data_IF_333987952725
#
_entry.id   IF_333987952725
#
_cell.length_a   1.000
_cell.length_b   1.000
_cell.length_c   1.000
_cell.angle_alpha   90.00
_cell.angle_beta   90.00
_cell.angle_gamma   90.00
#
_symmetry.space_group_name_H-M   'P 1'
#
loop_
_entity.id
_entity.type
_entity.pdbx_description
1 polymer ?
2 non-polymer ?
3 water ?
#
# COMPACT_ATOMS: atom_id res chain seq x y z
N UNK A 4 -23.52 -13.05 -14.13
CA UNK A 4 -22.18 -12.55 -13.72
C UNK A 4 -21.69 -11.42 -14.62
N UNK A 5 -21.58 -10.22 -14.05
CA UNK A 5 -21.15 -9.04 -14.80
C UNK A 5 -19.68 -9.13 -15.20
N UNK A 6 -19.40 -8.65 -16.41
CA UNK A 6 -18.05 -8.68 -16.96
C UNK A 6 -17.37 -7.31 -16.85
N UNK A 7 -16.12 -7.30 -16.40
CA UNK A 7 -15.40 -6.06 -16.14
C UNK A 7 -14.20 -5.87 -17.07
N UNK A 8 -14.09 -4.67 -17.65
CA UNK A 8 -12.88 -4.24 -18.34
C UNK A 8 -12.11 -3.27 -17.46
N UNK A 9 -10.87 -3.62 -17.13
CA UNK A 9 -10.01 -2.70 -16.40
C UNK A 9 -9.08 -1.96 -17.37
N UNK A 10 -9.13 -0.63 -17.29
CA UNK A 10 -8.43 0.27 -18.20
C UNK A 10 -7.34 0.96 -17.40
N UNK A 11 -6.09 0.77 -17.82
CA UNK A 11 -4.96 1.18 -17.01
C UNK A 11 -3.70 1.47 -17.82
N UNK A 12 -2.92 2.42 -17.32
CA UNK A 12 -1.58 2.68 -17.82
C UNK A 12 -0.55 1.97 -16.92
N UNK A 13 -1.03 1.48 -15.79
CA UNK A 13 -0.17 0.86 -14.78
C UNK A 13 -0.48 -0.63 -14.62
N UNK A 14 0.30 -1.47 -15.28
CA UNK A 14 0.10 -2.91 -15.23
C UNK A 14 1.46 -3.61 -15.34
N UNK A 15 1.64 -4.77 -14.68
CA UNK A 15 2.84 -5.59 -14.86
C UNK A 15 3.11 -5.92 -16.34
N UNK A 16 4.35 -6.31 -16.69
CA UNK A 16 5.54 -6.63 -15.87
C UNK A 16 6.26 -5.45 -15.17
N UNK A 17 5.86 -4.22 -15.45
CA UNK A 17 6.47 -3.07 -14.78
C UNK A 17 6.19 -3.09 -13.28
N UNK A 18 7.17 -2.65 -12.48
CA UNK A 18 7.11 -2.70 -11.01
C UNK A 18 6.66 -1.36 -10.44
N UNK A 19 5.64 -1.40 -9.58
CA UNK A 19 5.12 -0.19 -8.93
C UNK A 19 3.94 -0.46 -8.02
N UNK A 20 3.48 0.59 -7.34
CA UNK A 20 2.40 0.48 -6.36
C UNK A 20 1.03 0.14 -6.93
N UNK A 21 0.65 0.84 -8.00
CA UNK A 21 -0.62 0.59 -8.69
C UNK A 21 -0.58 -0.75 -9.42
N UNK A 22 0.57 -1.06 -10.01
CA UNK A 22 0.82 -2.36 -10.67
C UNK A 22 0.51 -3.54 -9.73
N UNK A 23 1.03 -3.48 -8.51
CA UNK A 23 0.77 -4.51 -7.49
C UNK A 23 -0.70 -4.54 -7.04
N UNK A 24 -1.26 -3.36 -6.82
CA UNK A 24 -2.66 -3.17 -6.43
C UNK A 24 -3.63 -3.88 -7.41
N UNK A 25 -3.50 -3.55 -8.69
CA UNK A 25 -4.37 -4.11 -9.73
C UNK A 25 -4.17 -5.60 -9.92
N UNK A 26 -2.90 -6.02 -10.07
CA UNK A 26 -2.53 -7.44 -10.17
C UNK A 26 -3.16 -8.30 -9.07
N UNK A 27 -3.03 -7.86 -7.82
CA UNK A 27 -3.54 -8.61 -6.68
C UNK A 27 -5.07 -8.54 -6.53
N UNK A 28 -5.66 -7.40 -6.88
CA UNK A 28 -7.13 -7.30 -6.92
C UNK A 28 -7.75 -8.12 -8.04
N UNK A 29 -7.13 -8.11 -9.22
CA UNK A 29 -7.67 -8.85 -10.35
C UNK A 29 -7.66 -10.37 -10.09
N UNK A 30 -6.60 -10.85 -9.44
CA UNK A 30 -6.45 -12.27 -9.10
C UNK A 30 -7.47 -12.80 -8.09
N UNK A 31 -8.20 -11.89 -7.43
CA UNK A 31 -9.24 -12.26 -6.47
C UNK A 31 -10.56 -12.59 -7.18
N UNK A 32 -10.68 -12.15 -8.44
CA UNK A 32 -11.90 -12.30 -9.23
C UNK A 32 -11.88 -13.52 -10.15
N UNK A 33 -13.07 -13.95 -10.57
CA UNK A 33 -13.23 -15.00 -11.59
C UNK A 33 -12.55 -14.50 -12.87
N UNK A 34 -11.51 -15.22 -13.35
CA UNK A 34 -10.71 -14.77 -14.49
C UNK A 34 -11.50 -14.66 -15.80
N UNK A 35 -12.61 -15.40 -15.91
CA UNK A 35 -13.49 -15.35 -17.08
C UNK A 35 -14.33 -14.06 -17.14
N UNK A 36 -14.44 -13.36 -16.01
CA UNK A 36 -15.21 -12.12 -15.92
C UNK A 36 -14.35 -10.85 -15.93
N UNK A 37 -13.09 -11.00 -16.37
CA UNK A 37 -12.11 -9.92 -16.30
C UNK A 37 -11.35 -9.77 -17.61
N UNK A 38 -11.36 -8.56 -18.17
CA UNK A 38 -10.49 -8.22 -19.31
C UNK A 38 -9.70 -6.98 -18.95
N UNK A 39 -8.41 -6.96 -19.30
CA UNK A 39 -7.55 -5.80 -19.03
C UNK A 39 -7.16 -5.11 -20.34
N UNK A 40 -7.21 -3.78 -20.31
CA UNK A 40 -6.75 -2.94 -21.42
C UNK A 40 -5.62 -2.09 -20.88
N UNK A 41 -4.40 -2.42 -21.30
CA UNK A 41 -3.19 -1.83 -20.73
C UNK A 41 -2.20 -1.35 -21.78
N UNK A 42 -1.46 -0.29 -21.44
CA UNK A 42 -0.35 0.19 -22.25
C UNK A 42 0.82 -0.80 -22.21
N UNK A 43 1.75 -0.66 -23.15
CA UNK A 43 2.90 -1.56 -23.28
C UNK A 43 4.22 -0.79 -23.25
N UNK A 44 5.04 -1.08 -22.25
CA UNK A 44 6.35 -0.44 -22.12
C UNK A 44 7.46 -1.21 -22.86
N UNK A 45 7.38 -2.55 -22.82
CA UNK A 45 8.25 -3.43 -23.60
C UNK A 45 7.45 -4.61 -24.14
N UNK A 46 7.34 -4.70 -25.45
CA UNK A 46 6.46 -5.66 -26.12
C UNK A 46 6.72 -7.12 -25.77
N UNK A 47 7.97 -7.56 -25.81
CA UNK A 47 8.31 -8.96 -25.58
C UNK A 47 8.22 -9.38 -24.11
N UNK A 48 8.51 -8.45 -23.20
CA UNK A 48 8.34 -8.69 -21.76
C UNK A 48 6.86 -8.68 -21.36
N UNK A 49 6.05 -7.89 -22.05
CA UNK A 49 4.60 -7.85 -21.82
C UNK A 49 3.92 -9.12 -22.32
N UNK A 50 4.31 -9.60 -23.51
CA UNK A 50 3.79 -10.85 -24.06
C UNK A 50 4.15 -12.06 -23.21
N UNK A 51 5.40 -12.09 -22.74
CA UNK A 51 5.88 -13.17 -21.86
C UNK A 51 5.09 -13.19 -20.55
N UNK A 52 4.83 -12.01 -19.99
CA UNK A 52 4.08 -11.91 -18.75
C UNK A 52 2.60 -12.26 -18.92
N UNK A 53 1.98 -11.79 -19.99
CA UNK A 53 0.56 -12.04 -20.26
C UNK A 53 0.24 -13.52 -20.48
N UNK A 54 1.23 -14.29 -20.94
CA UNK A 54 1.04 -15.71 -21.18
C UNK A 54 1.00 -16.54 -19.89
N UNK A 55 1.39 -15.94 -18.77
CA UNK A 55 1.33 -16.62 -17.48
C UNK A 55 -0.03 -16.46 -16.78
N UNK A 56 -0.92 -15.68 -17.39
CA UNK A 56 -2.18 -15.32 -16.78
C UNK A 56 -3.34 -16.18 -17.28
N UNK A 57 -4.38 -16.33 -16.47
CA UNK A 57 -5.58 -17.06 -16.86
C UNK A 57 -6.74 -16.13 -17.26
N UNK A 58 -6.42 -14.86 -17.43
CA UNK A 58 -7.37 -13.87 -17.92
C UNK A 58 -6.78 -13.05 -19.06
N UNK A 59 -7.64 -12.46 -19.89
CA UNK A 59 -7.20 -11.76 -21.08
C UNK A 59 -6.62 -10.36 -20.80
N UNK A 60 -5.46 -10.10 -21.40
CA UNK A 60 -4.89 -8.76 -21.45
C UNK A 60 -4.81 -8.30 -22.90
N UNK A 61 -5.46 -7.17 -23.19
CA UNK A 61 -5.34 -6.52 -24.50
C UNK A 61 -4.34 -5.36 -24.38
N UNK A 62 -3.24 -5.46 -25.10
CA UNK A 62 -2.20 -4.44 -25.05
C UNK A 62 -2.44 -3.30 -26.04
N UNK A 63 -2.45 -2.08 -25.50
CA UNK A 63 -2.44 -0.85 -26.28
C UNK A 63 -0.99 -0.58 -26.69
N UNK A 64 -0.71 -0.57 -28.01
CA UNK A 64 0.67 -0.51 -28.50
C UNK A 64 1.34 0.85 -28.36
N UNK A 65 1.03 1.56 -27.27
CA UNK A 65 1.69 2.81 -26.93
C UNK A 65 2.32 2.67 -25.55
N UNK A 66 3.41 3.40 -25.33
CA UNK A 66 4.16 3.37 -24.08
C UNK A 66 3.39 3.98 -22.90
N UNK A 67 2.49 4.92 -23.20
CA UNK A 67 1.63 5.56 -22.20
C UNK A 67 0.19 5.58 -22.71
N UNK A 68 -0.75 5.10 -21.90
CA UNK A 68 -2.17 5.21 -22.26
C UNK A 68 -2.74 6.54 -21.75
N UNK A 69 -3.16 7.38 -22.70
CA UNK A 69 -3.64 8.72 -22.42
C UNK A 69 -5.10 8.87 -22.85
N UNK A 70 -5.87 9.75 -22.15
CA UNK A 70 -7.26 9.94 -22.56
C UNK A 70 -7.35 10.74 -23.87
N UNK A 71 -7.29 10.02 -24.99
CA UNK A 71 -7.38 10.61 -26.33
C UNK A 71 -8.52 9.93 -27.11
N UNK A 72 -9.04 10.60 -28.17
CA UNK A 72 -10.06 9.99 -29.04
C UNK A 72 -9.73 8.59 -29.56
N UNK A 73 -8.50 8.36 -30.00
CA UNK A 73 -8.13 7.02 -30.51
C UNK A 73 -8.20 5.95 -29.42
N UNK A 74 -7.72 6.29 -28.22
CA UNK A 74 -7.77 5.39 -27.06
C UNK A 74 -9.21 5.10 -26.60
N UNK A 75 -10.04 6.14 -26.55
CA UNK A 75 -11.46 6.00 -26.21
C UNK A 75 -12.22 5.14 -27.24
N UNK A 76 -11.88 5.30 -28.51
CA UNK A 76 -12.43 4.48 -29.60
C UNK A 76 -12.12 3.00 -29.38
N UNK A 77 -10.84 2.70 -29.15
CA UNK A 77 -10.37 1.35 -28.86
C UNK A 77 -11.03 0.74 -27.64
N UNK A 78 -11.23 1.55 -26.60
CA UNK A 78 -11.90 1.13 -25.38
C UNK A 78 -13.38 0.81 -25.66
N UNK A 79 -14.01 1.66 -26.47
CA UNK A 79 -15.39 1.49 -26.87
C UNK A 79 -15.62 0.18 -27.64
N UNK A 80 -14.73 -0.10 -28.60
CA UNK A 80 -14.80 -1.36 -29.37
C UNK A 80 -14.76 -2.59 -28.48
N UNK A 81 -13.84 -2.60 -27.52
CA UNK A 81 -13.71 -3.72 -26.57
C UNK A 81 -14.99 -3.91 -25.74
N UNK A 82 -15.54 -2.80 -25.25
CA UNK A 82 -16.77 -2.81 -24.45
C UNK A 82 -17.91 -3.55 -25.16
N UNK A 83 -18.13 -3.24 -26.43
CA UNK A 83 -19.18 -3.86 -27.23
C UNK A 83 -18.82 -5.29 -27.67
N UNK A 84 -17.57 -5.51 -28.07
CA UNK A 84 -17.10 -6.83 -28.51
C UNK A 84 -17.15 -7.89 -27.40
N UNK A 85 -16.62 -7.53 -26.24
CA UNK A 85 -16.51 -8.45 -25.10
C UNK A 85 -17.73 -8.39 -24.19
N UNK A 86 -18.74 -7.63 -24.59
CA UNK A 86 -19.99 -7.47 -23.83
C UNK A 86 -19.76 -7.00 -22.39
N UNK A 87 -18.90 -5.98 -22.24
CA UNK A 87 -18.49 -5.46 -20.93
C UNK A 87 -19.64 -4.74 -20.21
N UNK A 88 -19.79 -5.04 -18.92
CA UNK A 88 -20.80 -4.41 -18.07
C UNK A 88 -20.20 -3.32 -17.19
N UNK A 89 -19.06 -3.62 -16.56
CA UNK A 89 -18.32 -2.65 -15.74
C UNK A 89 -17.05 -2.19 -16.43
N UNK A 90 -16.79 -0.89 -16.41
CA UNK A 90 -15.49 -0.36 -16.81
C UNK A 90 -14.78 0.18 -15.57
N UNK A 91 -13.61 -0.38 -15.27
CA UNK A 91 -12.84 0.00 -14.08
C UNK A 91 -11.55 0.71 -14.49
N UNK A 92 -11.47 2.00 -14.16
CA UNK A 92 -10.23 2.76 -14.32
C UNK A 92 -9.37 2.57 -13.07
N UNK A 93 -8.29 1.80 -13.21
CA UNK A 93 -7.40 1.47 -12.10
C UNK A 93 -6.78 2.66 -11.39
N UNK A 94 -6.67 3.76 -12.11
CA UNK A 94 -6.23 5.05 -11.56
C UNK A 94 -7.10 6.15 -12.15
N UNK A 95 -7.76 6.90 -11.28
CA UNK A 95 -8.76 7.88 -11.72
C UNK A 95 -8.21 8.96 -12.65
N UNK A 96 -7.20 9.69 -12.18
CA UNK A 96 -6.69 10.84 -12.93
C UNK A 96 -5.39 10.51 -13.68
N UNK A 97 -5.35 10.78 -14.99
CA UNK A 97 -6.41 11.39 -15.81
C UNK A 97 -7.31 10.44 -16.63
N UNK A 98 -7.03 9.13 -16.63
CA UNK A 98 -7.70 8.18 -17.53
C UNK A 98 -9.23 8.09 -17.39
N UNK A 99 -9.76 8.26 -16.19
CA UNK A 99 -11.20 8.23 -15.97
C UNK A 99 -11.98 9.37 -16.65
N UNK A 100 -11.26 10.29 -17.32
CA UNK A 100 -11.89 11.29 -18.18
C UNK A 100 -12.52 10.67 -19.42
N UNK A 101 -12.24 9.39 -19.64
CA UNK A 101 -12.84 8.60 -20.72
C UNK A 101 -14.12 7.90 -20.27
N UNK A 102 -14.56 8.18 -19.04
CA UNK A 102 -15.74 7.53 -18.46
C UNK A 102 -17.03 7.78 -19.23
N UNK A 103 -17.15 8.98 -19.82
CA UNK A 103 -18.27 9.33 -20.69
C UNK A 103 -18.41 8.38 -21.86
N UNK A 104 -17.30 8.13 -22.56
CA UNK A 104 -17.27 7.20 -23.68
C UNK A 104 -17.67 5.78 -23.28
N UNK A 105 -17.26 5.36 -22.09
CA UNK A 105 -17.61 4.03 -21.55
C UNK A 105 -19.12 3.86 -21.45
N UNK A 106 -19.80 4.87 -20.90
CA UNK A 106 -21.26 4.94 -20.84
C UNK A 106 -21.92 5.00 -22.23
N UNK A 107 -21.27 5.67 -23.18
CA UNK A 107 -21.78 5.76 -24.55
C UNK A 107 -21.66 4.42 -25.27
N UNK A 108 -20.61 3.67 -24.93
CA UNK A 108 -20.35 2.36 -25.52
C UNK A 108 -21.27 1.28 -24.99
N UNK A 109 -21.96 1.57 -23.88
CA UNK A 109 -22.97 0.66 -23.34
C UNK A 109 -22.71 0.05 -21.98
N UNK A 110 -21.61 0.45 -21.33
CA UNK A 110 -21.30 0.01 -19.96
C UNK A 110 -22.33 0.55 -18.96
N UNK A 111 -22.84 -0.33 -18.09
CA UNK A 111 -23.86 0.05 -17.13
C UNK A 111 -23.29 0.56 -15.80
N UNK A 112 -21.99 0.40 -15.60
CA UNK A 112 -21.31 0.89 -14.40
C UNK A 112 -19.87 1.27 -14.69
N UNK A 113 -19.47 2.46 -14.24
CA UNK A 113 -18.10 2.93 -14.34
C UNK A 113 -17.51 3.11 -12.94
N UNK A 114 -16.40 2.43 -12.68
CA UNK A 114 -15.67 2.53 -11.42
C UNK A 114 -14.32 3.18 -11.68
N UNK A 115 -13.89 4.05 -10.77
CA UNK A 115 -12.54 4.62 -10.82
C UNK A 115 -11.88 4.54 -9.44
N UNK A 116 -10.63 4.10 -9.43
CA UNK A 116 -9.88 3.98 -8.17
C UNK A 116 -8.88 5.12 -7.96
N UNK A 117 -8.96 5.74 -6.79
CA UNK A 117 -7.98 6.75 -6.39
C UNK A 117 -6.93 6.10 -5.49
N UNK A 118 -5.77 6.74 -5.41
CA UNK A 118 -4.70 6.30 -4.52
C UNK A 118 -4.17 7.54 -3.79
N UNK A 119 -2.90 7.88 -4.00
CA UNK A 119 -2.30 9.04 -3.35
C UNK A 119 -2.38 10.34 -4.13
N UNK A 120 -2.27 10.25 -5.44
CA UNK A 120 -2.09 11.42 -6.30
C UNK A 120 -3.25 12.42 -6.31
N UNK A 121 -4.48 11.91 -6.18
CA UNK A 121 -5.68 12.75 -6.25
C UNK A 121 -5.79 13.72 -5.07
N UNK A 122 -5.03 13.47 -4.00
CA UNK A 122 -4.92 14.42 -2.88
C UNK A 122 -4.20 15.70 -3.35
N UNK A 123 -3.14 15.51 -4.14
CA UNK A 123 -2.42 16.63 -4.74
C UNK A 123 -3.25 17.34 -5.80
N UNK A 124 -4.10 16.59 -6.50
CA UNK A 124 -5.01 17.14 -7.52
C UNK A 124 -6.10 18.04 -6.92
N UNK A 125 -6.34 17.90 -5.62
CA UNK A 125 -7.36 18.67 -4.89
C UNK A 125 -7.03 20.15 -4.71
N UNK A 126 -5.78 20.52 -4.97
CA UNK A 126 -5.25 21.83 -4.59
C UNK A 126 -5.28 22.88 -5.70
N UNK A 127 -4.88 22.50 -6.91
CA UNK A 127 -4.86 23.41 -8.05
C UNK A 127 -6.26 23.59 -8.64
N UNK A 128 -6.62 24.81 -9.09
CA UNK A 128 -7.96 25.11 -9.59
C UNK A 128 -8.38 24.26 -10.79
N UNK A 129 -7.56 24.25 -11.85
CA UNK A 129 -7.85 23.47 -13.05
C UNK A 129 -7.76 21.97 -12.83
N UNK A 130 -6.82 21.57 -11.98
CA UNK A 130 -6.64 20.17 -11.58
C UNK A 130 -7.85 19.67 -10.80
N UNK A 131 -8.43 20.55 -10.00
CA UNK A 131 -9.62 20.27 -9.20
C UNK A 131 -10.88 20.13 -10.08
N UNK A 132 -10.91 20.88 -11.18
CA UNK A 132 -12.02 20.84 -12.13
C UNK A 132 -12.07 19.52 -12.90
N UNK A 133 -10.89 18.93 -13.16
CA UNK A 133 -10.81 17.62 -13.81
C UNK A 133 -11.33 16.52 -12.90
N UNK A 134 -11.11 16.68 -11.60
CA UNK A 134 -11.65 15.77 -10.60
C UNK A 134 -13.18 15.84 -10.56
N UNK A 135 -13.73 17.03 -10.79
CA UNK A 135 -15.17 17.23 -10.85
C UNK A 135 -15.79 16.56 -12.08
N UNK A 136 -15.10 16.67 -13.21
CA UNK A 136 -15.56 16.08 -14.47
C UNK A 136 -15.57 14.56 -14.38
N UNK A 137 -14.53 13.99 -13.76
CA UNK A 137 -14.46 12.56 -13.47
C UNK A 137 -15.63 12.14 -12.58
N UNK A 138 -15.85 12.89 -11.49
CA UNK A 138 -16.92 12.62 -10.55
C UNK A 138 -18.32 12.56 -11.14
N UNK A 139 -18.61 13.45 -12.09
CA UNK A 139 -19.92 13.47 -12.76
C UNK A 139 -20.16 12.27 -13.69
N UNK A 140 -19.08 11.64 -14.16
CA UNK A 140 -19.17 10.55 -15.13
C UNK A 140 -18.99 9.16 -14.53
N UNK A 141 -18.49 9.11 -13.29
CA UNK A 141 -18.17 7.88 -12.61
C UNK A 141 -19.26 7.52 -11.58
N UNK A 142 -19.68 6.26 -11.57
CA UNK A 142 -20.71 5.77 -10.66
C UNK A 142 -20.14 5.38 -9.28
N UNK A 143 -18.93 4.81 -9.29
CA UNK A 143 -18.26 4.38 -8.05
C UNK A 143 -16.84 4.92 -8.00
N UNK A 144 -16.53 5.66 -6.93
CA UNK A 144 -15.19 6.19 -6.71
C UNK A 144 -14.62 5.48 -5.47
N UNK A 145 -13.56 4.70 -5.67
CA UNK A 145 -12.92 4.00 -4.56
C UNK A 145 -11.75 4.82 -3.97
N UNK A 146 -11.50 4.62 -2.68
CA UNK A 146 -10.45 5.34 -1.96
C UNK A 146 -9.73 4.40 -1.01
N UNK A 147 -8.45 4.69 -0.75
CA UNK A 147 -7.62 3.81 0.08
C UNK A 147 -7.79 4.05 1.59
N UNK A 148 -8.08 5.29 1.98
CA UNK A 148 -8.31 5.61 3.40
C UNK A 148 -9.33 6.73 3.61
N UNK A 149 -9.89 6.79 4.82
CA UNK A 149 -10.78 7.89 5.22
C UNK A 149 -10.07 9.25 5.14
N UNK A 150 -8.74 9.25 5.30
CA UNK A 150 -7.94 10.45 5.17
C UNK A 150 -7.92 11.02 3.75
N UNK A 151 -7.65 10.16 2.77
CA UNK A 151 -7.59 10.59 1.37
C UNK A 151 -8.96 11.06 0.90
N UNK A 152 -10.01 10.33 1.31
CA UNK A 152 -11.39 10.72 1.06
C UNK A 152 -11.67 12.15 1.51
N UNK A 153 -11.40 12.44 2.78
CA UNK A 153 -11.58 13.79 3.32
C UNK A 153 -10.90 14.88 2.49
N UNK A 154 -9.70 14.59 2.00
CA UNK A 154 -8.92 15.53 1.20
C UNK A 154 -9.50 15.84 -0.19
N UNK A 155 -10.05 14.83 -0.87
CA UNK A 155 -10.54 15.03 -2.25
C UNK A 155 -12.05 14.89 -2.52
N UNK A 156 -12.83 14.54 -1.48
CA UNK A 156 -14.27 14.28 -1.62
C UNK A 156 -15.06 15.42 -2.28
N UNK A 157 -14.81 16.66 -1.84
CA UNK A 157 -15.54 17.82 -2.37
C UNK A 157 -15.14 18.18 -3.81
N UNK A 158 -13.94 17.80 -4.22
CA UNK A 158 -13.48 18.03 -5.59
C UNK A 158 -14.23 17.16 -6.59
N UNK A 159 -14.48 15.90 -6.21
CA UNK A 159 -15.22 14.95 -7.05
C UNK A 159 -16.72 15.22 -7.10
N UNK A 160 -17.25 15.84 -6.05
CA UNK A 160 -18.68 16.16 -5.95
C UNK A 160 -19.47 15.01 -5.37
N UNK A 161 -20.80 15.09 -5.49
CA UNK A 161 -21.69 14.11 -4.86
C UNK A 161 -22.33 13.09 -5.80
N UNK A 162 -22.03 13.17 -7.10
CA UNK A 162 -22.61 12.20 -8.07
C UNK A 162 -22.22 10.73 -7.83
N UNK A 163 -20.92 10.44 -7.58
CA UNK A 163 -20.60 9.02 -7.38
C UNK A 163 -20.83 8.56 -5.94
N UNK A 164 -21.02 7.26 -5.76
CA UNK A 164 -20.99 6.64 -4.44
C UNK A 164 -19.52 6.30 -4.11
N UNK A 165 -19.11 6.62 -2.89
CA UNK A 165 -17.73 6.46 -2.47
C UNK A 165 -17.51 5.16 -1.70
N UNK A 166 -16.58 4.34 -2.19
CA UNK A 166 -16.35 3.01 -1.63
C UNK A 166 -14.91 2.80 -1.16
N UNK A 167 -14.76 2.29 0.06
CA UNK A 167 -13.44 2.04 0.63
C UNK A 167 -12.80 0.77 0.04
N UNK A 168 -11.71 0.96 -0.72
CA UNK A 168 -11.02 -0.18 -1.34
C UNK A 168 -9.50 -0.04 -1.28
N UNK A 169 -8.92 -0.21 -0.07
CA UNK A 169 -7.47 -0.20 0.06
C UNK A 169 -6.88 -1.53 -0.36
N UNK A 170 -5.57 -1.56 -0.54
CA UNK A 170 -4.84 -2.79 -0.79
C UNK A 170 -5.03 -3.74 0.40
N UNK A 171 -5.08 -5.03 0.11
CA UNK A 171 -5.02 -6.06 1.15
C UNK A 171 -3.60 -6.50 1.42
N UNK A 172 -3.46 -7.57 2.20
CA UNK A 172 -2.17 -8.16 2.49
C UNK A 172 -2.25 -9.70 2.41
N UNK A 173 -1.25 -10.31 1.77
CA UNK A 173 -1.19 -11.77 1.66
C UNK A 173 -0.81 -12.41 3.00
N UNK A 174 -1.80 -13.02 3.63
CA UNK A 174 -1.65 -13.59 4.97
C UNK A 174 -1.07 -15.02 4.98
N UNK A 175 -0.79 -15.57 3.80
CA UNK A 175 -0.09 -16.84 3.69
C UNK A 175 1.42 -16.64 3.52
N UNK A 176 1.80 -15.51 2.92
CA UNK A 176 3.20 -15.17 2.71
C UNK A 176 3.75 -14.30 3.86
N UNK A 177 2.96 -13.29 4.27
CA UNK A 177 3.25 -12.57 5.50
C UNK A 177 2.56 -13.30 6.64
N UNK A 178 3.34 -14.11 7.35
CA UNK A 178 2.83 -15.04 8.35
C UNK A 178 3.81 -15.10 9.53
N UNK A 179 3.29 -15.29 10.77
CA UNK A 179 4.17 -15.37 11.95
C UNK A 179 5.21 -16.48 11.84
N UNK A 180 6.42 -16.20 12.33
CA UNK A 180 7.53 -17.14 12.21
C UNK A 180 7.46 -18.23 13.26
N UNK A 181 7.80 -19.44 12.87
CA UNK A 181 8.01 -20.53 13.83
C UNK A 181 9.19 -20.18 14.72
N UNK A 182 9.18 -20.65 15.99
CA UNK A 182 10.39 -20.50 16.82
C UNK A 182 11.67 -20.90 16.10
N UNK A 183 11.61 -21.92 15.24
CA UNK A 183 12.77 -22.37 14.46
C UNK A 183 13.28 -21.30 13.49
N UNK A 184 12.37 -20.79 12.65
CA UNK A 184 12.72 -19.79 11.64
C UNK A 184 13.20 -18.47 12.23
N UNK A 185 12.50 -18.00 13.26
CA UNK A 185 12.85 -16.76 13.96
C UNK A 185 14.25 -16.83 14.57
N UNK A 186 14.56 -17.96 15.22
CA UNK A 186 15.84 -18.17 15.87
C UNK A 186 17.00 -18.20 14.86
N UNK A 187 16.76 -18.86 13.72
CA UNK A 187 17.74 -18.97 12.65
C UNK A 187 18.00 -17.63 11.94
N UNK A 188 16.94 -16.84 11.75
CA UNK A 188 17.04 -15.51 11.14
C UNK A 188 17.93 -14.58 11.97
N UNK A 189 17.73 -14.60 13.28
CA UNK A 189 18.48 -13.77 14.19
C UNK A 189 19.98 -14.07 14.18
N UNK A 190 20.31 -15.37 14.16
CA UNK A 190 21.70 -15.83 14.05
C UNK A 190 22.34 -15.43 12.72
N UNK A 191 21.55 -15.45 11.65
CA UNK A 191 21.98 -14.97 10.34
C UNK A 191 22.41 -13.50 10.40
N UNK A 192 21.70 -12.70 11.19
CA UNK A 192 22.02 -11.28 11.37
C UNK A 192 23.12 -11.02 12.40
N UNK A 193 23.54 -12.09 13.09
CA UNK A 193 24.57 -11.98 14.13
C UNK A 193 23.98 -11.66 15.49
N UNK A 194 22.71 -12.00 15.67
CA UNK A 194 22.00 -11.77 16.94
C UNK A 194 21.65 -13.09 17.60
N UNK A 195 21.02 -13.02 18.78
CA UNK A 195 20.55 -14.20 19.49
C UNK A 195 19.04 -14.15 19.77
N UNK A 196 18.55 -15.10 20.56
CA UNK A 196 17.15 -15.13 20.96
C UNK A 196 16.76 -13.95 21.87
N UNK A 197 17.76 -13.37 22.55
CA UNK A 197 17.51 -12.33 23.54
C UNK A 197 17.71 -10.90 23.03
N UNK A 198 18.34 -10.76 21.86
CA UNK A 198 18.56 -9.45 21.27
C UNK A 198 17.25 -8.70 21.02
N UNK A 199 17.12 -7.48 21.57
CA UNK A 199 15.96 -6.63 21.26
C UNK A 199 16.08 -6.09 19.85
N UNK A 200 15.07 -6.37 19.01
CA UNK A 200 15.14 -6.02 17.59
C UNK A 200 13.96 -5.14 17.18
N UNK A 201 14.28 -3.93 16.73
CA UNK A 201 13.28 -3.03 16.16
C UNK A 201 13.48 -2.99 14.65
N UNK A 202 12.40 -3.22 13.91
CA UNK A 202 12.47 -3.25 12.45
C UNK A 202 11.75 -2.07 11.82
N UNK A 203 12.41 -1.42 10.86
CA UNK A 203 11.75 -0.42 10.03
C UNK A 203 11.98 -0.77 8.55
N UNK A 204 10.92 -1.22 7.88
CA UNK A 204 10.95 -1.47 6.45
C UNK A 204 10.16 -0.38 5.75
N UNK A 205 10.84 0.36 4.87
CA UNK A 205 10.27 1.49 4.12
C UNK A 205 11.36 2.15 3.29
N UNK A 206 10.96 2.84 2.22
CA UNK A 206 11.89 3.65 1.42
C UNK A 206 12.55 4.66 2.34
N UNK A 207 13.83 4.92 2.11
CA UNK A 207 14.56 5.89 2.92
C UNK A 207 14.30 7.31 2.43
N UNK A 208 13.22 7.90 2.95
CA UNK A 208 12.85 9.29 2.69
C UNK A 208 12.41 9.94 4.02
N UNK A 209 12.62 11.26 4.20
CA UNK A 209 12.37 11.92 5.48
C UNK A 209 11.04 11.58 6.17
N UNK A 210 9.94 11.49 5.41
CA UNK A 210 8.60 11.38 5.99
C UNK A 210 8.29 10.04 6.66
N UNK A 211 9.06 9.01 6.33
CA UNK A 211 8.89 7.68 6.91
C UNK A 211 9.36 7.63 8.37
N UNK A 212 10.18 8.59 8.76
CA UNK A 212 10.55 8.76 10.16
C UNK A 212 11.64 7.85 10.70
N UNK A 213 12.51 7.35 9.81
CA UNK A 213 13.72 6.65 10.24
C UNK A 213 14.63 7.61 10.99
N UNK A 214 14.58 8.89 10.63
CA UNK A 214 15.31 9.92 11.35
C UNK A 214 14.84 10.05 12.80
N UNK A 215 13.52 10.01 13.00
CA UNK A 215 12.91 10.02 14.33
C UNK A 215 13.30 8.80 15.17
N UNK A 216 13.31 7.63 14.53
CA UNK A 216 13.76 6.38 15.15
C UNK A 216 15.20 6.45 15.63
N UNK A 217 16.09 6.91 14.76
CA UNK A 217 17.52 7.06 15.06
C UNK A 217 17.78 8.02 16.23
N UNK A 218 17.00 9.10 16.30
CA UNK A 218 17.13 10.09 17.37
C UNK A 218 16.57 9.61 18.72
N UNK A 219 15.72 8.59 18.64
CA UNK A 219 15.14 7.97 19.83
C UNK A 219 16.05 6.87 20.39
N UNK A 220 17.02 6.43 19.59
CA UNK A 220 17.89 5.31 19.97
C UNK A 220 18.80 5.51 21.21
N UNK A 221 19.45 6.68 21.36
CA UNK A 221 20.28 6.87 22.57
C UNK A 221 19.59 6.46 23.87
N UNK A 222 18.34 6.86 24.06
CA UNK A 222 17.58 6.48 25.26
C UNK A 222 17.26 4.99 25.32
N UNK A 223 16.85 4.42 24.18
CA UNK A 223 16.60 2.98 24.09
C UNK A 223 17.84 2.19 24.46
N UNK A 224 18.97 2.54 23.82
CA UNK A 224 20.26 1.88 24.04
C UNK A 224 20.72 1.98 25.50
N UNK A 225 20.54 3.14 26.12
CA UNK A 225 20.85 3.31 27.54
C UNK A 225 20.07 2.31 28.40
N UNK A 226 18.78 2.14 28.09
CA UNK A 226 17.92 1.19 28.79
C UNK A 226 18.21 -0.27 28.42
N UNK A 227 18.42 -0.53 27.13
CA UNK A 227 18.70 -1.86 26.60
C UNK A 227 19.94 -1.84 25.69
N UNK A 228 21.15 -1.96 26.28
CA UNK A 228 22.45 -1.85 25.60
C UNK A 228 22.65 -2.65 24.30
N UNK A 229 21.97 -3.79 24.17
CA UNK A 229 22.08 -4.62 22.96
C UNK A 229 20.96 -4.43 21.94
N UNK A 230 20.16 -3.38 22.10
CA UNK A 230 19.03 -3.09 21.20
C UNK A 230 19.50 -2.75 19.79
N UNK A 231 18.80 -3.27 18.79
CA UNK A 231 19.15 -3.09 17.39
C UNK A 231 17.98 -2.55 16.58
N UNK A 232 18.23 -1.43 15.90
CA UNK A 232 17.31 -0.87 14.94
C UNK A 232 17.73 -1.33 13.56
N UNK A 233 16.89 -2.12 12.91
CA UNK A 233 17.17 -2.56 11.55
C UNK A 233 16.46 -1.66 10.55
N UNK A 234 17.25 -0.99 9.73
CA UNK A 234 16.73 -0.14 8.69
C UNK A 234 16.79 -0.87 7.35
N UNK A 235 15.60 -1.26 6.88
CA UNK A 235 15.48 -2.04 5.65
C UNK A 235 14.87 -1.16 4.58
N UNK A 236 15.59 -1.03 3.46
CA UNK A 236 15.16 -0.21 2.34
C UNK A 236 16.28 0.63 1.76
N UNK A 237 15.97 1.27 0.63
CA UNK A 237 16.91 2.20 -0.01
C UNK A 237 16.22 3.54 -0.30
N UNK A 238 17.01 4.56 -0.58
CA UNK A 238 16.48 5.88 -0.90
C UNK A 238 17.51 6.99 -0.76
N UNK A 239 17.15 8.17 -1.27
CA UNK A 239 18.04 9.33 -1.31
C UNK A 239 18.53 9.82 0.05
N UNK A 240 17.73 9.56 1.09
CA UNK A 240 17.95 10.08 2.44
C UNK A 240 18.96 9.24 3.24
N UNK A 241 19.43 8.13 2.65
CA UNK A 241 20.38 7.22 3.30
C UNK A 241 21.59 7.90 3.94
N UNK A 242 22.23 8.80 3.20
CA UNK A 242 23.46 9.44 3.67
C UNK A 242 23.22 10.33 4.88
N UNK A 243 22.08 11.00 4.92
CA UNK A 243 21.66 11.79 6.09
C UNK A 243 21.36 10.89 7.28
N UNK A 244 20.73 9.75 7.01
CA UNK A 244 20.41 8.76 8.05
C UNK A 244 21.69 8.19 8.69
N UNK A 245 22.65 7.83 7.84
CA UNK A 245 23.96 7.34 8.28
C UNK A 245 24.70 8.37 9.15
N UNK A 246 24.56 9.65 8.81
CA UNK A 246 25.16 10.73 9.60
C UNK A 246 24.46 10.89 10.97
N UNK A 247 23.13 10.82 10.97
CA UNK A 247 22.36 10.85 12.22
C UNK A 247 22.70 9.69 13.15
N UNK A 248 22.96 8.52 12.56
CA UNK A 248 23.26 7.30 13.30
C UNK A 248 24.73 7.13 13.73
N UNK A 249 25.53 8.19 13.54
CA UNK A 249 26.98 8.12 13.78
C UNK A 249 27.34 7.70 15.22
N UNK A 250 26.69 8.32 16.20
CA UNK A 250 26.99 8.08 17.61
C UNK A 250 26.28 6.84 18.19
N UNK A 251 25.31 6.31 17.46
CA UNK A 251 24.61 5.08 17.85
C UNK A 251 24.90 3.92 16.90
N UNK A 252 26.00 4.04 16.16
CA UNK A 252 26.32 3.17 15.01
C UNK A 252 26.41 1.66 15.29
N UNK A 253 26.74 1.33 16.54
CA UNK A 253 26.89 -0.06 16.98
C UNK A 253 25.52 -0.74 17.13
N UNK A 254 24.47 0.08 17.25
CA UNK A 254 23.11 -0.41 17.49
C UNK A 254 22.13 -0.14 16.35
N UNK A 255 22.62 0.40 15.24
CA UNK A 255 21.79 0.65 14.05
C UNK A 255 22.39 -0.09 12.85
N UNK A 256 21.56 -0.89 12.18
CA UNK A 256 22.00 -1.63 11.00
C UNK A 256 21.27 -1.18 9.74
N UNK A 257 22.04 -0.67 8.78
CA UNK A 257 21.53 -0.30 7.45
C UNK A 257 21.67 -1.51 6.53
N UNK A 258 20.60 -2.29 6.44
CA UNK A 258 20.62 -3.56 5.72
C UNK A 258 20.43 -3.41 4.20
N UNK A 259 20.09 -2.20 3.76
CA UNK A 259 19.83 -1.95 2.34
C UNK A 259 18.54 -2.59 1.90
N UNK A 260 18.32 -2.66 0.59
CA UNK A 260 17.11 -3.24 0.06
C UNK A 260 17.25 -4.76 0.01
N UNK A 261 16.42 -5.45 0.79
CA UNK A 261 16.51 -6.91 0.92
C UNK A 261 15.63 -7.63 -0.08
N UNK A 262 16.02 -8.86 -0.42
CA UNK A 262 15.17 -9.74 -1.21
C UNK A 262 13.83 -9.95 -0.50
N UNK A 263 12.78 -10.17 -1.29
CA UNK A 263 11.41 -10.31 -0.78
C UNK A 263 11.27 -11.24 0.43
N UNK A 264 11.76 -12.48 0.32
CA UNK A 264 11.65 -13.45 1.41
C UNK A 264 12.56 -13.15 2.61
N UNK A 265 13.74 -12.59 2.35
CA UNK A 265 14.66 -12.19 3.42
C UNK A 265 14.05 -11.04 4.24
N UNK A 266 13.35 -10.17 3.53
CA UNK A 266 12.65 -9.02 4.13
C UNK A 266 11.54 -9.50 5.07
N UNK A 267 10.83 -10.55 4.66
CA UNK A 267 9.74 -11.14 5.44
C UNK A 267 10.23 -11.89 6.68
N UNK A 268 11.33 -12.64 6.51
CA UNK A 268 11.97 -13.36 7.62
C UNK A 268 12.51 -12.42 8.70
N UNK A 269 13.12 -11.32 8.25
CA UNK A 269 13.70 -10.30 9.13
C UNK A 269 12.59 -9.61 9.93
N UNK A 270 11.51 -9.27 9.25
CA UNK A 270 10.34 -8.66 9.88
C UNK A 270 9.71 -9.56 10.94
N UNK A 271 9.49 -10.82 10.58
CA UNK A 271 8.82 -11.78 11.46
C UNK A 271 9.65 -12.17 12.69
N UNK A 272 10.96 -11.93 12.63
CA UNK A 272 11.88 -12.24 13.74
C UNK A 272 12.08 -11.05 14.69
N UNK A 273 11.58 -9.88 14.27
CA UNK A 273 11.68 -8.65 15.07
C UNK A 273 10.73 -8.64 16.26
N UNK A 274 11.08 -7.84 17.26
CA UNK A 274 10.26 -7.69 18.44
C UNK A 274 9.20 -6.60 18.26
N UNK A 275 9.58 -5.53 17.58
CA UNK A 275 8.68 -4.41 17.28
C UNK A 275 8.90 -3.97 15.83
N UNK A 276 7.83 -3.57 15.17
CA UNK A 276 7.93 -2.85 13.90
C UNK A 276 7.56 -1.40 14.14
N UNK A 277 8.47 -0.49 13.83
CA UNK A 277 8.22 0.96 14.01
C UNK A 277 8.44 1.75 12.72
N UNK A 278 7.49 2.63 12.41
CA UNK A 278 7.62 3.56 11.30
C UNK A 278 6.78 4.80 11.65
N UNK A 279 7.38 5.75 12.38
CA UNK A 279 6.62 6.90 12.88
C UNK A 279 6.50 7.99 11.81
N UNK A 280 5.63 7.73 10.84
CA UNK A 280 5.43 8.61 9.68
C UNK A 280 4.86 9.97 10.07
N UNK A 281 5.46 11.03 9.52
CA UNK A 281 4.98 12.39 9.71
C UNK A 281 4.57 13.00 8.37
N UNK A 282 3.71 14.01 8.43
CA UNK A 282 3.30 14.73 7.22
C UNK A 282 4.28 15.87 6.94
N UNK A 283 4.78 15.89 5.70
CA UNK A 283 5.70 16.94 5.25
C UNK A 283 5.18 17.60 3.97
N UNK A 284 6.07 18.28 3.26
CA UNK A 284 5.77 18.90 1.97
C UNK A 284 4.55 19.79 1.92
N UNK A 285 4.30 20.51 3.03
CA UNK A 285 3.16 21.41 3.12
C UNK A 285 1.81 20.72 3.22
N UNK A 286 1.83 19.45 3.62
CA UNK A 286 0.61 18.64 3.66
C UNK A 286 0.43 17.75 2.45
N UNK A 287 1.42 17.74 1.55
CA UNK A 287 1.35 16.95 0.31
C UNK A 287 2.11 15.64 0.42
N UNK A 288 3.21 15.64 1.18
CA UNK A 288 3.96 14.42 1.47
C UNK A 288 3.37 13.71 2.69
N UNK A 289 2.40 12.85 2.41
CA UNK A 289 1.61 12.17 3.44
C UNK A 289 1.64 10.66 3.26
N UNK A 290 1.46 9.93 4.36
CA UNK A 290 1.23 8.50 4.30
C UNK A 290 -0.24 8.24 3.97
N UNK A 291 -0.51 7.74 2.76
CA UNK A 291 -1.87 7.48 2.30
C UNK A 291 -2.58 6.39 3.09
N UNK A 292 -1.86 5.29 3.28
CA UNK A 292 -2.32 4.18 4.12
C UNK A 292 -1.15 3.61 4.92
N UNK A 293 -0.27 2.88 4.24
CA UNK A 293 0.89 2.26 4.87
C UNK A 293 0.77 0.75 4.92
N UNK A 294 1.04 0.11 3.78
CA UNK A 294 0.94 -1.35 3.67
C UNK A 294 1.90 -2.08 4.62
N UNK A 295 3.06 -1.46 4.92
CA UNK A 295 4.04 -2.06 5.83
C UNK A 295 3.47 -2.37 7.22
N UNK A 296 2.53 -1.53 7.68
CA UNK A 296 1.84 -1.74 8.95
C UNK A 296 1.00 -3.01 8.95
N UNK A 297 0.38 -3.28 7.81
CA UNK A 297 -0.46 -4.47 7.62
C UNK A 297 0.40 -5.72 7.51
N UNK A 298 1.57 -5.58 6.92
CA UNK A 298 2.51 -6.68 6.74
C UNK A 298 3.13 -7.11 8.06
N UNK A 299 3.42 -6.13 8.92
CA UNK A 299 3.95 -6.37 10.26
C UNK A 299 2.92 -7.09 11.15
N UNK A 300 1.68 -6.62 11.11
CA UNK A 300 0.60 -7.24 11.86
C UNK A 300 0.34 -8.67 11.39
N UNK A 301 0.42 -8.89 10.07
CA UNK A 301 0.29 -10.23 9.47
C UNK A 301 1.40 -11.19 9.90
N UNK A 302 2.57 -10.63 10.21
CA UNK A 302 3.70 -11.41 10.75
C UNK A 302 3.62 -11.56 12.28
N UNK A 303 2.52 -11.11 12.87
CA UNK A 303 2.31 -11.18 14.31
C UNK A 303 3.32 -10.37 15.13
N UNK A 304 3.64 -9.18 14.63
CA UNK A 304 4.61 -8.28 15.25
C UNK A 304 3.92 -6.96 15.64
N UNK A 305 4.06 -6.53 16.92
CA UNK A 305 3.53 -5.26 17.40
C UNK A 305 4.01 -4.07 16.55
N UNK A 306 3.15 -3.07 16.41
CA UNK A 306 3.38 -1.96 15.49
C UNK A 306 3.40 -0.60 16.19
N UNK A 307 4.36 0.23 15.81
CA UNK A 307 4.34 1.65 16.14
C UNK A 307 4.16 2.42 14.83
N UNK A 308 3.04 3.13 14.75
CA UNK A 308 2.68 3.91 13.57
C UNK A 308 2.77 5.39 13.87
N UNK A 309 2.90 6.20 12.82
CA UNK A 309 2.87 7.67 12.93
C UNK A 309 1.48 8.25 12.79
N UNK A 310 1.38 9.55 13.02
CA UNK A 310 0.12 10.30 12.93
C UNK A 310 -0.24 10.76 11.50
N UNK A 311 0.66 10.53 10.55
CA UNK A 311 0.50 11.00 9.18
C UNK A 311 -0.61 10.30 8.39
N UNK A 312 -1.48 11.11 7.78
CA UNK A 312 -2.48 10.63 6.84
C UNK A 312 -3.35 9.48 7.29
N UNK A 313 -3.35 8.40 6.50
CA UNK A 313 -4.13 7.21 6.79
C UNK A 313 -3.43 6.15 7.63
N UNK A 314 -2.24 6.49 8.14
CA UNK A 314 -1.43 5.57 8.95
C UNK A 314 -2.11 5.05 10.24
N UNK A 315 -2.78 5.94 11.02
CA UNK A 315 -3.51 5.45 12.22
C UNK A 315 -4.64 4.45 11.91
N UNK A 316 -5.18 4.49 10.69
CA UNK A 316 -6.31 3.66 10.30
C UNK A 316 -5.96 2.16 10.16
N UNK A 317 -4.65 1.87 10.14
CA UNK A 317 -4.18 0.49 9.93
C UNK A 317 -4.10 -0.34 11.22
N UNK A 318 -4.01 0.34 12.36
CA UNK A 318 -3.86 -0.33 13.66
C UNK A 318 -5.07 -0.11 14.59
N UNK A 319 -5.26 -1.02 15.55
CA UNK A 319 -6.21 -0.80 16.63
C UNK A 319 -5.44 -0.60 17.93
N UNK A 320 -6.10 -0.12 19.01
CA UNK A 320 -5.44 -0.05 20.31
C UNK A 320 -4.93 -1.41 20.82
N UNK A 321 -5.42 -2.50 20.24
CA UNK A 321 -4.98 -3.85 20.59
C UNK A 321 -3.72 -4.30 19.84
N UNK A 322 -3.45 -3.71 18.67
CA UNK A 322 -2.45 -4.25 17.75
C UNK A 322 -1.23 -3.36 17.58
N UNK A 323 -1.39 -2.07 17.87
CA UNK A 323 -0.32 -1.11 17.67
C UNK A 323 -0.53 0.21 18.35
N UNK A 324 0.50 1.05 18.33
CA UNK A 324 0.45 2.37 18.95
C UNK A 324 0.68 3.44 17.91
N UNK A 325 0.02 4.59 18.08
CA UNK A 325 0.19 5.74 17.19
C UNK A 325 0.93 6.85 17.92
N UNK A 326 2.03 7.32 17.32
CA UNK A 326 2.90 8.30 17.95
C UNK A 326 3.28 9.43 17.00
N UNK A 327 3.53 10.61 17.56
CA UNK A 327 4.11 11.72 16.81
C UNK A 327 5.61 11.49 16.67
N UNK A 328 6.08 11.43 15.43
CA UNK A 328 7.50 11.15 15.14
C UNK A 328 8.49 12.12 15.76
N UNK A 329 8.14 13.40 15.77
CA UNK A 329 9.00 14.45 16.32
C UNK A 329 9.11 14.38 17.85
N UNK A 330 8.15 13.70 18.48
CA UNK A 330 8.17 13.52 19.93
C UNK A 330 9.09 12.37 20.31
N UNK A 331 10.39 12.68 20.41
CA UNK A 331 11.45 11.69 20.64
C UNK A 331 11.40 11.05 22.04
N UNK A 332 11.04 11.84 23.05
CA UNK A 332 10.87 11.34 24.42
C UNK A 332 9.81 10.24 24.52
N UNK A 333 8.68 10.46 23.86
CA UNK A 333 7.55 9.54 23.90
C UNK A 333 7.86 8.28 23.07
N UNK A 334 8.49 8.46 21.91
CA UNK A 334 8.86 7.35 21.04
C UNK A 334 9.82 6.38 21.73
N UNK A 335 10.83 6.93 22.41
CA UNK A 335 11.78 6.14 23.20
C UNK A 335 11.09 5.39 24.32
N UNK A 336 10.26 6.10 25.08
CA UNK A 336 9.49 5.55 26.18
C UNK A 336 8.64 4.36 25.72
N UNK A 337 7.90 4.56 24.63
CA UNK A 337 7.08 3.51 24.01
C UNK A 337 7.88 2.26 23.60
N UNK A 338 9.07 2.46 23.04
CA UNK A 338 9.91 1.35 22.58
C UNK A 338 10.47 0.55 23.76
N UNK A 339 11.05 1.25 24.74
CA UNK A 339 11.57 0.63 25.95
C UNK A 339 10.46 -0.13 26.69
N UNK A 340 9.34 0.54 26.92
CA UNK A 340 8.17 -0.04 27.58
C UNK A 340 7.71 -1.34 26.90
N UNK A 341 7.68 -1.32 25.57
CA UNK A 341 7.28 -2.48 24.78
C UNK A 341 8.34 -3.59 24.82
N UNK A 342 9.62 -3.21 24.75
CA UNK A 342 10.73 -4.16 24.82
C UNK A 342 10.87 -4.83 26.20
N UNK A 343 10.40 -4.15 27.25
CA UNK A 343 10.46 -4.69 28.61
C UNK A 343 9.24 -5.52 28.99
N UNK A 344 8.22 -5.52 28.13
CA UNK A 344 6.99 -6.29 28.36
C UNK A 344 6.74 -7.29 27.21
N UNK A 345 7.32 -8.50 27.32
CA UNK A 345 7.15 -9.55 26.31
C UNK A 345 5.75 -10.17 26.27
N UNK A 346 5.01 -10.08 27.38
CA UNK A 346 3.65 -10.59 27.45
C UNK A 346 2.71 -9.73 26.63
N UNK A 347 2.86 -8.41 26.79
CA UNK A 347 2.09 -7.44 26.04
C UNK A 347 2.41 -7.56 24.56
N UNK A 348 3.69 -7.68 24.23
CA UNK A 348 4.15 -7.85 22.86
C UNK A 348 3.55 -9.09 22.19
N UNK A 349 3.52 -10.20 22.92
CA UNK A 349 2.90 -11.44 22.42
C UNK A 349 1.41 -11.25 22.19
N UNK A 350 0.76 -10.47 23.04
CA UNK A 350 -0.67 -10.17 22.94
C UNK A 350 -0.98 -9.24 21.77
N UNK A 351 -0.11 -8.26 21.56
CA UNK A 351 -0.28 -7.27 20.49
C UNK A 351 -0.08 -7.89 19.10
N UNK A 352 0.92 -8.74 18.98
CA UNK A 352 1.18 -9.48 17.74
C UNK A 352 0.09 -10.47 17.37
N UNK A 353 -0.44 -11.17 18.37
CA UNK A 353 -1.54 -12.11 18.15
C UNK A 353 -2.80 -11.38 17.70
N UNK A 354 -3.07 -10.24 18.33
CA UNK A 354 -4.19 -9.41 17.98
C UNK A 354 -4.02 -8.79 16.59
N UNK A 355 -2.77 -8.45 16.24
CA UNK A 355 -2.45 -7.91 14.91
C UNK A 355 -2.73 -8.89 13.79
N UNK A 356 -2.29 -10.13 13.98
CA UNK A 356 -2.55 -11.22 13.04
C UNK A 356 -4.05 -11.50 12.88
N UNK A 357 -4.78 -11.55 13.99
CA UNK A 357 -6.23 -11.76 13.97
C UNK A 357 -6.94 -10.60 13.25
N UNK A 358 -6.43 -9.39 13.46
CA UNK A 358 -6.96 -8.17 12.87
C UNK A 358 -6.85 -8.15 11.32
N UNK A 359 -5.69 -8.52 10.78
CA UNK A 359 -5.52 -8.56 9.33
C UNK A 359 -6.32 -9.70 8.68
N UNK A 360 -6.42 -10.83 9.39
CA UNK A 360 -7.22 -11.97 8.91
C UNK A 360 -8.72 -11.68 8.88
N UNK A 361 -9.16 -10.75 9.73
CA UNK A 361 -10.57 -10.38 9.80
C UNK A 361 -10.93 -9.20 8.90
N UNK A 362 -9.96 -8.36 8.56
CA UNK A 362 -10.24 -7.08 7.91
C UNK A 362 -9.35 -6.69 6.73
N UNK A 363 -8.19 -7.32 6.59
CA UNK A 363 -7.18 -6.81 5.66
C UNK A 363 -6.56 -7.81 4.68
N UNK A 364 -7.00 -9.06 4.71
CA UNK A 364 -6.47 -10.06 3.78
C UNK A 364 -7.00 -9.84 2.37
N UNK A 365 -6.35 -10.46 1.39
CA UNK A 365 -6.82 -10.43 0.01
C UNK A 365 -8.17 -11.14 -0.19
N UNK A 366 -8.47 -12.09 0.69
CA UNK A 366 -9.76 -12.78 0.67
C UNK A 366 -10.91 -11.85 1.07
N UNK A 367 -10.66 -11.05 2.11
CA UNK A 367 -11.60 -10.04 2.59
C UNK A 367 -11.74 -8.91 1.58
N UNK A 368 -10.60 -8.37 1.14
CA UNK A 368 -10.58 -7.27 0.18
C UNK A 368 -11.13 -7.67 -1.19
N UNK A 369 -10.85 -8.91 -1.58
CA UNK A 369 -11.41 -9.50 -2.80
C UNK A 369 -12.92 -9.63 -2.77
N UNK A 370 -13.49 -9.91 -1.59
CA UNK A 370 -14.95 -9.95 -1.41
C UNK A 370 -15.57 -8.58 -1.60
N UNK A 371 -14.89 -7.54 -1.12
CA UNK A 371 -15.34 -6.16 -1.29
C UNK A 371 -15.42 -5.76 -2.76
N UNK A 372 -14.39 -6.13 -3.53
CA UNK A 372 -14.36 -5.86 -4.96
C UNK A 372 -15.46 -6.63 -5.70
N UNK A 373 -15.62 -7.91 -5.34
CA UNK A 373 -16.69 -8.72 -5.89
C UNK A 373 -18.04 -8.02 -5.73
N UNK A 374 -18.29 -7.50 -4.52
CA UNK A 374 -19.50 -6.73 -4.23
C UNK A 374 -19.69 -5.50 -5.14
N UNK A 375 -18.61 -4.76 -5.38
CA UNK A 375 -18.65 -3.58 -6.27
C UNK A 375 -18.91 -4.00 -7.73
N UNK A 376 -18.15 -4.98 -8.20
CA UNK A 376 -18.22 -5.41 -9.59
C UNK A 376 -19.45 -6.26 -9.94
N UNK A 377 -20.03 -6.96 -8.95
CA UNK A 377 -21.15 -7.87 -9.21
C UNK A 377 -22.54 -7.37 -8.79
N UNK A 378 -22.60 -6.22 -8.10
CA UNK A 378 -23.90 -5.64 -7.74
C UNK A 378 -24.54 -4.92 -8.92
N UNK A 379 -25.87 -4.99 -9.00
CA UNK A 379 -26.64 -4.31 -10.04
C UNK A 379 -26.57 -2.79 -9.84
N UNK A 380 -26.46 -2.02 -10.95
CA UNK A 380 -26.36 -0.56 -10.87
C UNK A 380 -27.59 0.08 -10.24
N UNK A 381 -27.35 1.15 -9.47
CA UNK A 381 -28.41 1.88 -8.77
C UNK A 381 -28.99 2.99 -9.65
#
# INVERSE_FOLDING_TARGET
MSASRKTLVVTNDFPPRIGGIQSYLRDFIATQDPESIVVFASTQNAEEAHAYDKTLDYEVIRWPRSVMLPTPTTAHAMAEIIREREIDNVWFGAAAPLALMAGTAKQAGASKVIASTHGHEVGWSMLPGSRQSLRKIGTEVDVLTYISQYTLRRFKSAFGSHPTFEHLPSGVDVKRFTPATPEDKSATRKKLGFTDTTPVIACNSRLVPRKGQDSLIKAMPQVIAARPDAQLLIVGSGRYESTLRRLATDVSQNVKFLGRLEYQDMINTLAAADIFAMPARTRGGGLDVEGLGIVYLEAQACGVPVIAGTSGGAPETVTPATGLVVEGSDVDKLSELLIELLDDPIRRAAMGAAGRAHVEAEWSWEIMGERLTNILQSEPRKLAAALEHHHHHH
#
